data_IF_844429645584
#
_entry.id   IF_844429645584
#
_cell.length_a   1.000
_cell.length_b   1.000
_cell.length_c   1.000
_cell.angle_alpha   90.00
_cell.angle_beta   90.00
_cell.angle_gamma   90.00
#
_symmetry.space_group_name_H-M   'P 1'
#
loop_
_entity.id
_entity.type
_entity.pdbx_description
1 polymer ?
#
# COMPACT_ATOMS: atom_id res chain seq x y z
N UNK A 1 4.08 25.39 -18.68
CA UNK A 1 3.52 24.41 -18.10
C UNK A 1 3.28 24.16 -16.72
N UNK A 2 4.50 24.23 -15.67
CA UNK A 2 4.66 24.58 -14.50
C UNK A 2 3.46 25.83 -13.98
N UNK A 3 3.90 26.79 -15.05
CA UNK A 3 3.13 28.10 -13.92
C UNK A 3 1.32 27.99 -14.22
N UNK A 4 1.33 26.63 -15.72
CA UNK A 4 -0.08 26.23 -15.58
C UNK A 4 -0.73 25.36 -14.17
N UNK A 5 0.06 24.54 -14.04
CA UNK A 5 0.04 23.60 -13.15
C UNK A 5 0.10 24.19 -11.86
N UNK A 6 1.09 25.40 -11.23
CA UNK A 6 0.80 26.00 -10.51
C UNK A 6 -0.24 26.67 -10.02
N UNK A 7 -1.07 27.85 -11.10
CA UNK A 7 -2.58 28.02 -10.75
C UNK A 7 -3.32 27.47 -10.35
N UNK A 8 -3.58 25.95 -11.42
CA UNK A 8 -4.37 25.05 -10.50
C UNK A 8 -4.37 24.45 -9.60
N UNK A 9 -3.15 24.33 -9.18
CA UNK A 9 -2.70 23.76 -7.81
C UNK A 9 -3.06 24.67 -6.56
N UNK A 10 -2.74 26.11 -6.76
CA UNK A 10 -3.34 27.48 -6.11
C UNK A 10 -4.67 27.65 -6.24
N UNK A 11 -5.28 27.39 -6.87
CA UNK A 11 -6.50 27.19 -7.16
C UNK A 11 -7.41 25.88 -6.16
N UNK A 12 -6.85 24.74 -6.24
CA UNK A 12 -7.00 23.69 -5.29
C UNK A 12 -7.18 23.96 -3.72
N UNK A 13 -5.76 24.59 -3.62
CA UNK A 13 -5.32 25.14 -2.27
C UNK A 13 -6.50 25.86 -1.46
N UNK A 14 -7.03 27.42 -2.30
CA UNK A 14 -7.67 27.87 -2.23
C UNK A 14 -8.94 27.39 -1.84
N UNK A 15 -9.92 26.84 -2.63
CA UNK A 15 -10.83 25.86 -2.40
C UNK A 15 -11.07 25.04 -1.01
N UNK A 16 -10.11 24.11 -0.81
CA UNK A 16 -9.52 23.37 0.66
C UNK A 16 -9.35 24.63 1.62
N UNK A 17 -8.74 25.55 1.95
CA UNK A 17 -9.24 26.29 2.55
C UNK A 17 -10.16 27.29 2.90
N UNK A 18 -10.79 27.37 2.06
CA UNK A 18 -12.22 28.12 2.29
C UNK A 18 -13.16 26.38 2.96
N UNK A 19 -12.88 24.95 2.54
CA UNK A 19 -13.88 24.06 3.69
C UNK A 19 -13.02 24.58 4.69
N UNK A 20 -11.95 24.22 4.86
CA UNK A 20 -11.09 24.42 6.26
C UNK A 20 -11.46 25.20 7.26
N UNK A 21 -12.20 26.63 6.70
CA UNK A 21 -12.90 27.41 7.40
C UNK A 21 -14.15 27.38 7.99
N UNK A 22 -15.18 26.41 7.25
CA UNK A 22 -16.26 25.84 7.25
C UNK A 22 -16.64 24.55 7.66
N UNK A 23 -15.47 23.76 8.57
CA UNK A 23 -15.27 22.41 8.84
C UNK A 23 -16.88 22.32 9.86
N UNK A 24 -17.81 21.48 10.02
CA UNK A 24 -18.24 21.21 10.59
C UNK A 24 -18.40 19.89 11.17
N UNK A 25 -18.87 19.32 11.98
CA UNK A 25 -18.89 18.11 13.01
C UNK A 25 -19.85 17.26 12.05
N UNK A 26 -20.79 17.62 11.57
CA UNK A 26 -21.46 16.62 10.53
C UNK A 26 -20.51 16.13 9.25
N UNK A 27 -19.73 17.43 8.92
CA UNK A 27 -19.39 17.37 7.83
C UNK A 27 -18.25 15.94 7.47
N UNK A 28 -17.35 16.32 8.90
CA UNK A 28 -16.54 14.99 9.18
C UNK A 28 -16.96 13.65 9.38
N UNK A 29 -18.30 13.83 10.19
CA UNK A 29 -19.20 12.58 9.83
C UNK A 29 -19.00 11.94 8.86
N UNK A 30 -19.64 12.71 8.15
CA UNK A 30 -20.11 12.57 5.91
C UNK A 30 -18.78 11.73 5.66
N UNK A 31 -17.87 12.34 5.98
CA UNK A 31 -16.24 12.59 5.18
C UNK A 31 -15.80 10.96 5.58
N UNK A 32 -15.92 10.44 6.76
CA UNK A 32 -15.88 9.60 7.28
C UNK A 32 -16.70 8.39 7.12
N UNK A 33 -18.05 8.20 6.59
CA UNK A 33 -18.70 7.58 5.96
C UNK A 33 -18.37 7.07 4.75
N UNK A 34 -18.13 8.28 4.12
CA UNK A 34 -17.17 8.19 2.33
C UNK A 34 -16.36 7.45 2.53
N UNK A 35 -15.46 7.27 3.41
CA UNK A 35 -14.19 6.42 3.81
C UNK A 35 -14.37 5.29 3.93
N UNK A 36 -15.80 5.02 4.87
CA UNK A 36 -15.57 3.13 4.94
C UNK A 36 -16.16 2.85 3.48
N UNK A 37 -17.46 3.40 2.79
CA UNK A 37 -17.84 2.98 1.59
C UNK A 37 -17.24 2.56 0.96
N UNK A 38 -15.48 3.37 0.70
CA UNK A 38 -14.46 3.47 -0.03
C UNK A 38 -13.70 2.01 0.08
N UNK A 39 -13.44 1.98 1.51
CA UNK A 39 -12.75 0.82 1.71
C UNK A 39 -13.37 -0.59 1.35
N UNK A 40 -14.53 -0.75 1.05
CA UNK A 40 -15.30 -1.38 0.48
C UNK A 40 -15.37 -2.04 -0.70
N UNK A 41 -15.28 -0.83 -1.39
CA UNK A 41 -15.19 -0.91 -3.07
C UNK A 41 -14.22 -0.83 -3.85
N UNK A 42 -13.83 -1.55 -4.91
CA UNK A 42 -12.69 -1.44 -5.61
C UNK A 42 -13.04 -0.09 -7.00
N UNK A 43 -11.70 0.43 -7.35
CA UNK A 43 -11.99 1.65 -7.91
C UNK A 43 -10.60 2.07 -8.50
N UNK A 44 -10.49 0.68 -9.59
CA UNK A 44 -9.18 0.84 -10.43
C UNK A 44 -9.34 2.21 -11.21
N UNK A 45 -8.20 2.71 -11.56
CA UNK A 45 -7.63 3.99 -12.42
C UNK A 45 -6.39 3.79 -13.11
N UNK A 46 -6.82 3.65 -14.29
CA UNK A 46 -5.26 3.30 -15.08
C UNK A 46 -4.38 4.25 -15.66
N UNK A 47 -3.32 4.59 -15.87
CA UNK A 47 -3.02 5.71 -15.96
C UNK A 47 -3.56 6.98 -17.14
N UNK A 48 -4.11 6.10 -17.94
CA UNK A 48 -4.89 6.95 -19.26
C UNK A 48 -5.91 7.12 -18.34
N UNK A 49 -6.86 6.41 -17.63
CA UNK A 49 -8.04 7.33 -16.87
C UNK A 49 -7.61 8.85 -16.24
N UNK A 50 -6.60 8.97 -15.72
CA UNK A 50 -5.95 10.14 -14.98
C UNK A 50 -5.76 11.42 -16.18
N UNK A 51 -5.40 11.30 -17.58
CA UNK A 51 -5.54 11.84 -18.53
C UNK A 51 -6.98 12.64 -18.91
N UNK A 52 -8.14 11.85 -18.54
CA UNK A 52 -9.31 12.04 -19.42
C UNK A 52 -9.64 12.87 -18.14
N UNK A 53 -10.74 13.67 -19.01
CA UNK A 53 -11.79 15.05 -18.07
C UNK A 53 -12.84 14.81 -17.46
N UNK A 54 -12.92 13.19 -17.43
CA UNK A 54 -14.03 12.84 -17.00
C UNK A 54 -14.09 12.82 -15.25
N UNK A 55 -14.76 11.92 -14.87
CA UNK A 55 -14.49 11.81 -12.92
C UNK A 55 -14.68 10.31 -13.22
N UNK A 56 -13.69 10.10 -12.00
CA UNK A 56 -12.82 8.38 -12.13
C UNK A 56 -13.83 7.78 -11.36
N UNK A 57 -14.90 8.59 -10.39
CA UNK A 57 -15.61 7.81 -9.20
C UNK A 57 -16.41 8.97 -9.12
N UNK A 58 -17.45 8.51 -8.34
CA UNK A 58 -18.79 9.81 -7.60
C UNK A 58 -18.17 10.68 -7.05
N UNK A 59 -18.78 12.06 -7.11
CA UNK A 59 -18.34 12.84 -6.58
C UNK A 59 -16.65 13.78 -6.50
N UNK A 60 -16.02 13.01 -7.47
CA UNK A 60 -14.71 13.15 -7.57
C UNK A 60 -14.47 15.01 -7.77
N UNK A 61 -13.73 15.45 -6.97
CA UNK A 61 -13.14 16.82 -6.69
C UNK A 61 -11.71 17.24 -7.60
N UNK A 62 -11.07 18.07 -8.03
CA UNK A 62 -10.65 18.32 -8.57
C UNK A 62 -9.81 17.52 -9.90
N UNK A 63 -10.85 17.31 -11.31
CA UNK A 63 -10.53 16.98 -12.12
C UNK A 63 -9.60 17.53 -13.42
N UNK A 64 -9.69 19.02 -12.71
CA UNK A 64 -8.67 20.06 -13.67
C UNK A 64 -7.17 19.83 -13.10
N UNK A 65 -7.11 19.58 -12.08
CA UNK A 65 -5.93 19.51 -10.87
C UNK A 65 -5.41 17.98 -11.43
N UNK A 66 -5.91 17.31 -10.89
CA UNK A 66 -5.80 15.62 -11.53
C UNK A 66 -5.34 15.84 -13.14
N UNK A 67 -6.08 15.82 -14.08
CA UNK A 67 -5.65 15.85 -15.50
C UNK A 67 -4.21 16.27 -15.96
N UNK A 68 -3.87 18.17 -15.21
CA UNK A 68 -2.61 19.22 -15.76
C UNK A 68 -1.99 18.35 -15.02
N UNK A 69 -1.90 17.83 -13.69
CA UNK A 69 -0.91 17.23 -12.99
C UNK A 69 -0.49 15.98 -13.65
N UNK A 70 -1.16 14.90 -14.04
CA UNK A 70 -1.26 14.24 -15.30
C UNK A 70 -0.45 14.40 -16.29
N UNK A 71 -0.33 15.49 -16.92
CA UNK A 71 -0.31 15.62 -18.26
C UNK A 71 1.50 16.35 -18.05
N UNK A 72 1.63 16.76 -16.84
CA UNK A 72 3.26 17.43 -16.15
C UNK A 72 3.64 16.35 -16.24
N UNK A 73 3.64 14.57 -15.34
CA UNK A 73 4.12 13.74 -15.04
C UNK A 73 4.38 12.70 -16.90
N UNK A 74 3.61 12.72 -17.13
CA UNK A 74 3.96 12.25 -18.21
C UNK A 74 4.80 12.81 -19.55
N UNK A 75 4.87 14.41 -19.30
CA UNK A 75 6.11 15.39 -20.05
C UNK A 75 7.29 14.81 -19.76
N UNK A 76 7.39 15.06 -18.05
CA UNK A 76 8.67 14.34 -16.99
C UNK A 76 9.58 12.91 -17.36
N UNK A 77 8.17 11.87 -17.43
CA UNK A 77 8.49 10.79 -18.29
C UNK A 77 9.52 10.48 -19.22
N UNK A 78 8.75 11.36 -20.33
CA UNK A 78 9.61 11.31 -21.52
C UNK A 78 10.39 12.82 -22.21
N UNK A 79 10.59 13.24 -20.91
CA UNK A 79 12.36 14.12 -20.85
C UNK A 79 13.43 13.65 -20.77
N UNK A 80 14.26 13.17 -21.92
CA UNK A 80 15.41 12.32 -21.97
C UNK A 80 16.74 13.22 -20.79
N UNK A 81 16.54 14.63 -20.79
CA UNK A 81 17.87 14.98 -19.98
C UNK A 81 17.10 15.06 -18.96
N UNK A 82 18.13 14.49 -17.82
CA UNK A 82 18.38 15.10 -16.18
C UNK A 82 18.05 16.44 -16.24
N UNK A 83 17.19 17.62 -15.28
CA UNK A 83 16.51 18.60 -15.35
C UNK A 83 18.03 19.25 -14.38
N UNK A 84 18.99 18.98 -14.67
CA UNK A 84 20.24 19.62 -13.90
C UNK A 84 20.37 21.16 -13.85
N UNK A 85 19.36 21.74 -14.39
CA UNK A 85 19.79 23.50 -14.36
C UNK A 85 19.49 23.61 -12.97
N UNK A 86 19.64 24.56 -12.23
CA UNK A 86 19.32 24.88 -10.70
C UNK A 86 17.88 25.93 -10.86
N UNK A 87 17.68 26.44 -12.01
CA UNK A 87 15.92 26.90 -12.39
C UNK A 87 15.22 26.32 -12.11
N UNK A 88 15.22 25.11 -12.73
CA UNK A 88 14.30 23.56 -12.75
C UNK A 88 14.10 22.93 -11.35
N UNK A 89 15.38 23.01 -10.55
CA UNK A 89 14.97 22.27 -9.20
C UNK A 89 14.06 23.16 -8.36
N UNK A 90 14.83 24.78 -8.31
CA UNK A 90 13.70 25.80 -7.96
C UNK A 90 12.81 25.94 -7.86
N UNK A 91 11.99 25.75 -9.38
CA UNK A 91 10.72 25.52 -9.37
C UNK A 91 10.06 24.03 -9.02
N UNK A 92 10.76 23.02 -9.32
CA UNK A 92 10.50 21.85 -8.63
C UNK A 92 9.84 21.55 -7.15
N UNK A 93 11.05 22.07 -6.27
CA UNK A 93 10.93 22.98 -4.77
C UNK A 93 9.56 23.43 -4.79
N UNK A 94 9.43 24.50 -5.09
CA UNK A 94 8.25 25.06 -5.08
C UNK A 94 6.57 24.65 -5.53
N UNK A 95 6.53 24.23 -6.35
CA UNK A 95 6.02 22.92 -6.73
C UNK A 95 5.39 21.96 -5.97
N UNK A 96 6.54 21.18 -5.02
CA UNK A 96 6.58 19.98 -4.18
C UNK A 96 6.41 21.00 -3.24
N UNK A 97 6.44 21.94 -2.93
CA UNK A 97 6.09 22.89 -1.51
C UNK A 97 4.54 23.09 -1.92
N UNK A 98 4.00 23.28 -2.81
CA UNK A 98 2.34 23.26 -3.36
C UNK A 98 1.45 22.03 -2.70
N UNK A 99 2.26 21.10 -3.06
CA UNK A 99 1.68 19.42 -3.19
C UNK A 99 1.91 19.60 -2.07
N UNK A 100 3.11 19.72 -0.70
CA UNK A 100 2.45 19.74 0.58
C UNK A 100 0.97 20.43 1.32
N UNK A 101 1.20 21.21 1.17
CA UNK A 101 0.34 22.10 1.67
C UNK A 101 -1.17 22.07 1.12
N UNK A 102 -1.29 21.69 -0.12
CA UNK A 102 -2.50 21.09 -0.54
C UNK A 102 -2.95 19.40 0.37
N UNK A 103 -1.57 18.65 0.36
CA UNK A 103 -1.88 17.03 1.43
C UNK A 103 -2.26 17.65 2.31
N UNK A 104 -1.85 18.76 3.44
CA UNK A 104 -2.22 19.25 4.56
C UNK A 104 -3.68 19.35 4.44
N UNK A 105 -4.09 20.55 4.10
CA UNK A 105 -5.36 21.13 3.66
C UNK A 105 -5.90 19.24 3.62
N UNK A 106 -6.28 18.86 3.18
CA UNK A 106 -6.88 17.31 2.49
C UNK A 106 -6.67 16.52 3.80
N UNK A 107 -5.72 16.22 4.76
CA UNK A 107 -5.36 15.77 5.70
C UNK A 107 -6.49 16.65 7.02
N UNK A 108 -6.30 17.93 6.96
CA UNK A 108 -7.30 18.45 7.90
C UNK A 108 -8.53 18.48 7.46
N UNK A 109 -9.00 18.49 6.71
CA UNK A 109 -10.42 18.47 5.98
C UNK A 109 -11.09 17.11 5.79
N UNK A 110 -10.25 15.66 6.08
CA UNK A 110 -11.00 14.63 5.80
C UNK A 110 -11.26 14.60 4.36
N UNK A 111 -10.86 15.21 3.07
CA UNK A 111 -11.61 15.24 2.46
C UNK A 111 -11.10 14.35 1.12
N UNK A 112 -9.57 13.85 1.58
CA UNK A 112 -9.02 12.68 0.65
C UNK A 112 -9.73 11.89 0.05
N UNK A 113 -10.86 11.38 0.20
CA UNK A 113 -11.38 10.42 -0.78
C UNK A 113 -11.93 10.80 -1.93
N UNK A 114 -12.36 12.65 -1.72
CA UNK A 114 -13.18 12.89 -2.84
C UNK A 114 -11.63 13.50 -3.90
N UNK A 115 -10.62 13.36 -3.07
CA UNK A 115 -9.66 13.82 -3.83
C UNK A 115 -8.50 12.69 -4.34
N UNK A 116 -9.13 11.26 -4.59
CA UNK A 116 -7.96 10.01 -4.74
C UNK A 116 -7.39 10.25 -5.95
N UNK A 117 -8.37 10.65 -7.05
CA UNK A 117 -7.52 10.66 -8.16
C UNK A 117 -6.64 11.95 -9.04
N UNK A 118 -6.92 13.14 -7.79
CA UNK A 118 -5.86 13.78 -7.89
C UNK A 118 -4.76 13.63 -6.91
N UNK A 119 -4.96 12.82 -6.04
CA UNK A 119 -3.75 12.52 -5.00
C UNK A 119 -2.63 11.21 -6.16
N UNK A 120 -3.89 10.16 -6.86
CA UNK A 120 -3.45 9.16 -7.91
C UNK A 120 -2.16 9.81 -9.13
N UNK A 121 -2.57 11.52 -9.19
CA UNK A 121 -1.93 12.20 -10.22
C UNK A 121 -0.50 12.58 -9.57
N UNK A 122 -0.44 12.91 -8.50
CA UNK A 122 0.56 13.89 -7.31
C UNK A 122 1.29 12.57 -7.14
N UNK A 123 1.19 11.02 -7.04
CA UNK A 123 1.91 9.84 -6.33
C UNK A 123 2.75 9.76 -8.15
N UNK A 124 2.24 9.78 -8.98
CA UNK A 124 2.85 9.27 -10.23
C UNK A 124 4.05 10.46 -10.73
N UNK A 125 3.46 12.10 -10.64
CA UNK A 125 4.22 13.52 -10.67
C UNK A 125 5.46 13.08 -9.86
N UNK A 126 5.30 12.77 -8.61
CA UNK A 126 6.48 12.88 -7.72
C UNK A 126 7.79 11.21 -7.65
N UNK A 127 7.21 10.38 -8.80
CA UNK A 127 7.78 9.03 -9.31
C UNK A 127 8.93 10.33 -10.22
N UNK A 128 8.12 10.73 -11.00
CA UNK A 128 9.07 11.40 -12.17
C UNK A 128 9.96 12.43 -11.61
N UNK A 129 8.82 13.21 -10.81
CA UNK A 129 10.48 14.16 -10.05
C UNK A 129 11.47 13.50 -9.62
N UNK A 130 11.37 12.67 -8.77
CA UNK A 130 11.97 12.30 -8.28
C UNK A 130 13.44 11.19 -9.15
N UNK A 131 13.04 10.90 -10.24
CA UNK A 131 14.13 10.41 -11.22
C UNK A 131 15.09 11.54 -11.91
N UNK A 132 14.48 12.90 -11.94
CA UNK A 132 15.12 13.80 -12.02
C UNK A 132 16.03 14.80 -11.28
N UNK A 133 15.84 14.69 -9.69
CA UNK A 133 15.92 15.35 -8.59
C UNK A 133 15.87 14.73 -7.39
N UNK A 134 17.03 15.25 -6.71
CA UNK A 134 17.51 14.44 -5.42
C UNK A 134 16.68 15.17 -4.24
N UNK A 135 15.28 15.15 -4.93
CA UNK A 135 14.69 15.83 -3.46
C UNK A 135 13.74 14.51 -2.56
N UNK A 136 14.37 13.50 -2.37
CA UNK A 136 13.66 12.34 -1.59
C UNK A 136 12.84 12.82 -0.12
N UNK A 137 13.61 13.55 0.61
CA UNK A 137 13.05 13.66 1.73
C UNK A 137 11.92 14.68 1.70
N UNK A 138 11.02 15.51 0.70
CA UNK A 138 9.99 16.59 0.65
C UNK A 138 9.68 15.46 0.11
N UNK A 139 9.56 14.23 -0.44
CA UNK A 139 8.39 13.27 -0.94
C UNK A 139 7.74 12.43 -0.33
N UNK A 140 9.08 12.03 0.93
CA UNK A 140 8.44 10.96 1.83
C UNK A 140 7.65 12.16 2.88
N UNK A 141 8.12 13.78 3.19
CA UNK A 141 7.05 14.11 4.07
C UNK A 141 5.41 14.36 3.41
N UNK A 142 5.29 14.61 1.78
CA UNK A 142 4.40 14.20 1.61
C UNK A 142 3.33 12.97 1.34
N UNK A 143 4.21 11.68 1.31
CA UNK A 143 3.66 10.76 0.96
C UNK A 143 3.00 10.25 3.03
N UNK A 144 3.74 10.72 3.74
CA UNK A 144 3.28 10.72 5.37
C UNK A 144 1.89 11.47 5.37
N UNK A 145 2.10 12.61 4.94
CA UNK A 145 0.82 12.86 5.10
C UNK A 145 -0.34 12.55 4.35
N UNK A 146 -0.37 11.98 3.11
CA UNK A 146 -0.86 11.30 2.14
C UNK A 146 -1.46 10.10 2.44
N UNK A 147 -0.69 9.38 3.82
CA UNK A 147 -0.99 8.14 4.30
C UNK A 147 -2.30 8.63 5.00
N UNK A 148 -1.60 9.52 6.13
CA UNK A 148 -2.39 9.89 7.24
C UNK A 148 -3.58 10.72 6.78
N UNK A 149 -3.95 11.07 5.51
CA UNK A 149 -5.11 11.98 5.04
C UNK A 149 -6.17 11.04 5.24
N UNK A 150 -6.59 9.41 4.64
CA UNK A 150 -7.15 8.88 4.81
C UNK A 150 -7.73 8.87 3.23
N UNK A 151 -6.89 8.68 2.29
CA UNK A 151 -6.99 8.23 1.12
C UNK A 151 -7.98 6.77 0.93
N UNK A 152 -8.66 6.86 -0.75
CA UNK A 152 -8.81 5.67 -1.52
C UNK A 152 -8.18 4.53 -1.34
N UNK A 153 -8.01 3.01 -0.84
CA UNK A 153 -6.91 2.11 -0.73
C UNK A 153 -6.25 2.28 -2.20
N UNK A 154 -6.59 2.93 -3.46
CA UNK A 154 -5.84 2.84 -4.80
C UNK A 154 -4.56 3.70 -4.72
N UNK A 155 -4.79 5.00 -3.65
CA UNK A 155 -4.07 5.85 -3.51
C UNK A 155 -3.08 5.17 -2.69
N UNK A 156 -3.44 4.46 -1.46
CA UNK A 156 -2.11 3.76 -0.52
C UNK A 156 -1.80 2.84 -1.72
N UNK A 157 -1.92 1.79 -2.19
CA UNK A 157 -1.03 1.12 -3.22
C UNK A 157 0.08 2.08 -4.11
N UNK A 158 -0.42 3.33 -4.66
CA UNK A 158 0.44 3.79 -5.70
C UNK A 158 1.10 4.60 -4.47
N UNK A 159 1.22 5.07 -3.60
CA UNK A 159 1.96 5.24 -2.34
C UNK A 159 3.04 4.68 -2.01
N UNK A 160 2.59 3.29 -1.54
CA UNK A 160 3.93 2.19 -2.24
C UNK A 160 4.68 1.86 -3.01
N UNK A 161 4.38 2.30 -4.17
CA UNK A 161 5.00 1.52 -5.29
C UNK A 161 5.93 3.16 -5.10
N UNK A 162 5.15 4.58 -5.06
CA UNK A 162 6.58 5.53 -4.79
C UNK A 162 7.33 5.67 -4.09
N UNK A 163 7.49 4.65 -3.02
CA UNK A 163 8.18 4.66 -1.55
C UNK A 163 9.17 3.58 -2.77
N UNK A 164 8.65 2.43 -2.74
CA UNK A 164 9.57 1.25 -3.66
C UNK A 164 10.51 1.94 -4.45
N UNK A 165 10.61 3.66 -4.52
CA UNK A 165 11.86 3.84 -5.19
C UNK A 165 12.23 5.34 -4.64
N UNK A 166 12.08 5.61 -3.34
CA UNK A 166 12.01 6.67 -2.36
C UNK A 166 12.78 5.91 -1.39
N UNK A 167 14.18 6.12 0.07
CA UNK A 167 14.39 5.72 0.92
C UNK A 167 13.37 5.07 2.09
N UNK A 168 12.90 4.55 2.08
CA UNK A 168 11.95 4.08 2.55
C UNK A 168 11.74 3.93 3.98
N UNK A 169 13.31 3.65 4.63
CA UNK A 169 13.24 3.75 6.15
C UNK A 169 12.75 4.72 6.84
N UNK A 170 12.83 6.17 6.54
CA UNK A 170 12.02 7.52 7.10
C UNK A 170 10.60 7.40 7.47
N UNK A 171 10.05 5.96 6.88
CA UNK A 171 8.36 6.53 7.27
C UNK A 171 8.17 5.61 8.79
N UNK A 172 9.40 4.62 9.50
CA UNK A 172 9.10 3.86 10.77
C UNK A 172 9.69 4.57 11.68
N UNK A 173 8.74 5.25 12.88
CA UNK A 173 9.69 6.18 14.11
C UNK A 173 9.44 5.42 14.81
N UNK A 174 9.72 4.02 14.90
CA UNK A 174 9.85 3.07 15.85
C UNK A 174 8.67 2.84 17.30
N UNK A 175 7.82 3.82 17.13
CA UNK A 175 6.23 3.97 18.19
C UNK A 175 5.47 2.45 17.69
N UNK A 176 5.24 1.79 18.32
CA UNK A 176 4.12 0.87 18.37
C UNK A 176 3.28 1.93 18.44
N UNK A 177 2.40 2.15 17.43
CA UNK A 177 1.11 2.91 17.41
C UNK A 177 -0.29 2.01 18.19
N UNK A 178 -0.89 2.91 18.51
CA UNK A 178 -2.16 2.24 18.73
C UNK A 178 -3.29 2.29 17.11
N UNK A 179 -2.55 0.90 16.38
CA UNK A 179 -3.75 0.79 15.64
C UNK A 179 -4.92 -0.15 16.18
N UNK A 180 -6.51 0.70 15.71
CA UNK A 180 -7.66 -0.43 15.88
C UNK A 180 -7.94 -0.37 14.61
N UNK A 181 -8.29 -2.00 14.32
CA UNK A 181 -9.25 -1.87 13.37
C UNK A 181 -10.70 -1.97 14.15
N UNK A 182 -11.76 -0.90 13.64
CA UNK A 182 -13.06 -1.47 14.10
C UNK A 182 -13.58 -2.34 13.23
N UNK A 183 -13.57 -3.52 13.84
CA UNK A 183 -14.06 -4.63 13.22
C UNK A 183 -15.77 -4.72 12.79
N UNK A 184 -16.79 -3.66 13.72
CA UNK A 184 -17.73 -3.90 13.61
C UNK A 184 -18.54 -2.74 12.03
N UNK A 185 -16.84 -1.65 12.03
CA UNK A 185 -17.00 -0.82 10.66
C UNK A 185 -16.38 -1.32 9.41
N UNK A 186 -15.32 -2.28 9.42
CA UNK A 186 -14.87 -2.91 8.42
C UNK A 186 -13.18 -1.70 8.16
N UNK A 187 -12.79 -0.72 9.14
CA UNK A 187 -12.40 0.30 9.24
C UNK A 187 -11.08 0.18 9.70
N UNK A 188 -9.63 0.72 9.21
CA UNK A 188 -8.37 1.35 9.91
C UNK A 188 -8.49 2.12 10.89
N UNK A 189 -8.81 2.31 11.55
CA UNK A 189 -9.17 3.18 12.12
C UNK A 189 -7.39 3.77 13.37
N UNK A 190 -6.85 4.67 13.16
CA UNK A 190 -5.56 5.12 13.68
C UNK A 190 -5.47 6.45 14.03
N UNK A 191 -4.57 6.47 15.23
CA UNK A 191 -4.24 7.82 15.86
C UNK A 191 -3.23 8.83 14.94
N UNK A 192 -3.07 10.27 15.09
CA UNK A 192 -2.22 10.81 14.48
C UNK A 192 -0.78 10.53 14.90
N UNK A 193 -0.38 9.64 16.14
CA UNK A 193 1.03 9.27 16.41
C UNK A 193 0.85 7.83 15.81
N UNK A 194 0.04 7.36 15.33
CA UNK A 194 0.13 5.79 14.75
C UNK A 194 1.59 5.96 13.45
N UNK A 195 2.71 4.55 13.67
CA UNK A 195 3.38 4.42 12.91
C UNK A 195 2.65 4.68 11.15
N UNK A 196 3.57 5.38 10.34
CA UNK A 196 2.65 5.61 8.63
C UNK A 196 3.38 4.38 8.45
N UNK A 197 4.38 4.06 8.27
CA UNK A 197 4.43 2.54 7.71
C UNK A 197 3.46 1.44 7.86
N UNK A 198 3.22 1.33 9.08
CA UNK A 198 2.11 0.42 9.47
C UNK A 198 0.77 0.46 9.32
N UNK A 199 0.03 1.68 9.00
CA UNK A 199 -0.83 2.66 8.78
C UNK A 199 -0.97 2.19 7.33
N UNK A 200 0.27 2.69 6.12
CA UNK A 200 0.00 2.41 4.82
C UNK A 200 -0.15 0.82 4.70
N UNK A 201 0.67 -0.51 5.22
CA UNK A 201 0.89 -1.63 5.14
C UNK A 201 -0.46 -2.13 5.42
N UNK A 202 -1.25 -1.73 6.08
CA UNK A 202 -3.00 -2.01 6.23
C UNK A 202 -4.04 -1.58 5.20
N UNK A 203 -3.27 -0.12 4.82
CA UNK A 203 -4.40 0.31 4.02
C UNK A 203 -3.74 -0.64 2.28
N UNK A 204 -2.56 -1.31 2.48
CA UNK A 204 -2.33 -1.56 1.16
C UNK A 204 -3.24 -3.55 1.25
N UNK A 205 -3.07 -3.90 3.03
CA UNK A 205 -3.87 -5.17 2.76
C UNK A 205 -5.43 -5.06 2.71
N UNK A 206 -5.64 -3.68 2.43
CA UNK A 206 -6.90 -3.70 2.40
C UNK A 206 -7.14 -3.35 0.99
N UNK A 207 -6.56 -3.13 -0.14
CA UNK A 207 -6.48 -2.75 -1.39
C UNK A 207 -6.21 -4.09 -1.84
N UNK A 208 -5.56 -5.32 -1.52
CA UNK A 208 -5.09 -5.95 -1.64
C UNK A 208 -6.42 -7.52 -1.67
N UNK A 209 -7.71 -7.26 -0.78
CA UNK A 209 -8.90 -7.23 -0.67
C UNK A 209 -9.60 -7.06 -1.74
N UNK A 210 -9.47 -5.94 -2.30
CA UNK A 210 -10.25 -5.37 -2.74
C UNK A 210 -9.88 -5.70 -4.41
N UNK A 211 -9.03 -6.25 -4.94
CA UNK A 211 -8.32 -6.49 -5.91
C UNK A 211 -8.32 -8.49 -5.97
N UNK A 212 -8.54 -8.61 -5.38
CA UNK A 212 -8.83 -9.98 -4.97
C UNK A 212 -10.09 -10.83 -5.46
N UNK A 213 -10.99 -9.25 -4.73
CA UNK A 213 -12.51 -9.81 -4.76
C UNK A 213 -13.04 -9.26 -6.57
N UNK A 214 -12.10 -8.49 -6.71
CA UNK A 214 -12.33 -8.10 -8.70
C UNK A 214 -11.76 -8.68 -9.65
N UNK A 215 -11.22 -10.05 -8.70
CA UNK A 215 -10.18 -11.04 -9.91
C UNK A 215 -9.09 -9.70 -10.84
N UNK A 216 -8.25 -9.17 -10.08
CA UNK A 216 -7.42 -7.84 -10.62
C UNK A 216 -6.16 -8.39 -10.71
N UNK A 217 -5.66 -9.70 -11.61
CA UNK A 217 -4.78 -10.20 -10.93
C UNK A 217 -3.12 -9.58 -11.61
N UNK A 218 -3.17 -8.55 -12.42
CA UNK A 218 -2.15 -7.71 -12.93
C UNK A 218 -1.35 -6.18 -11.77
N UNK A 219 -2.46 -5.96 -11.17
CA UNK A 219 -2.83 -5.41 -9.74
C UNK A 219 -2.26 -5.92 -8.72
N UNK A 220 -2.61 -7.26 -8.12
CA UNK A 220 -2.02 -8.01 -7.25
C UNK A 220 -0.57 -8.33 -7.53
N UNK A 221 0.13 -8.81 -8.54
CA UNK A 221 1.29 -9.24 -9.35
C UNK A 221 2.42 -8.01 -8.51
N UNK A 222 1.65 -6.31 -9.02
CA UNK A 222 2.35 -5.42 -8.61
C UNK A 222 2.07 -5.07 -7.70
N UNK A 223 1.29 -5.25 -6.85
CA UNK A 223 0.91 -4.86 -5.33
C UNK A 223 2.13 -5.47 -4.27
N UNK A 224 2.55 -6.97 -5.06
CA UNK A 224 3.35 -8.00 -4.45
C UNK A 224 4.53 -7.21 -4.58
N UNK A 225 4.74 -7.48 -5.92
CA UNK A 225 6.55 -6.69 -5.81
C UNK A 225 6.77 -5.32 -5.32
N UNK A 226 6.06 -4.70 -5.58
CA UNK A 226 6.38 -3.43 -4.12
C UNK A 226 6.56 -3.99 -3.02
N UNK A 227 5.61 -4.80 -2.38
CA UNK A 227 5.69 -4.50 -0.99
C UNK A 227 6.72 -6.13 -0.69
N UNK A 228 7.02 -6.77 -1.83
CA UNK A 228 8.75 -7.52 -1.44
C UNK A 228 10.15 -6.79 -1.80
N UNK A 229 9.86 -5.47 -2.70
CA UNK A 229 10.79 -4.41 -2.36
C UNK A 229 11.05 -3.72 -1.05
N UNK A 230 9.75 -3.34 -0.75
CA UNK A 230 9.84 -2.81 0.58
C UNK A 230 10.65 -3.82 1.76
N UNK A 231 10.43 -4.53 2.00
CA UNK A 231 11.12 -5.79 2.72
C UNK A 231 12.58 -6.09 2.35
N UNK A 232 13.07 -5.93 1.03
CA UNK A 232 14.72 -6.06 0.67
C UNK A 232 15.30 -4.86 1.60
N UNK A 233 14.88 -3.58 1.17
CA UNK A 233 15.03 -2.43 1.64
C UNK A 233 15.04 -1.69 3.22
N UNK A 234 13.80 -2.92 3.35
CA UNK A 234 14.05 -2.67 5.18
C UNK A 234 15.20 -3.60 5.89
N UNK A 235 16.22 -4.40 5.01
CA UNK A 235 16.51 -5.43 5.61
C UNK A 235 17.74 -5.10 5.68
N UNK A 236 18.41 -4.29 5.23
CA UNK A 236 19.45 -3.88 5.43
C UNK A 236 20.04 -2.47 6.58
N UNK A 237 20.12 -2.79 7.31
CA UNK A 237 21.28 -3.05 8.04
C UNK A 237 21.00 -3.40 9.94
N UNK A 238 21.88 -4.08 10.22
CA UNK A 238 22.21 -4.65 11.81
C UNK A 238 22.95 -3.91 13.05
N UNK A 239 22.51 -2.74 11.92
CA UNK A 239 23.02 -1.51 13.55
C UNK A 239 21.82 -1.47 14.48
N UNK A 240 22.03 -2.00 15.77
CA UNK A 240 21.91 -2.09 16.93
C UNK A 240 21.07 -0.80 17.40
N UNK A 241 19.78 -0.43 16.93
CA UNK A 241 18.89 0.22 17.43
C UNK A 241 18.06 -0.44 17.74
N UNK A 242 18.05 -0.64 19.26
CA UNK A 242 16.52 -1.52 19.72
C UNK A 242 15.20 -0.82 20.12
N UNK A 243 14.99 -0.01 18.85
CA UNK A 243 13.38 0.48 18.55
C UNK A 243 12.97 -0.73 17.45
N UNK A 244 12.49 -1.86 18.24
CA UNK A 244 11.64 -2.95 17.89
C UNK A 244 10.14 -2.60 17.06
N UNK A 245 10.12 -1.72 16.24
CA UNK A 245 8.69 -1.26 15.38
C UNK A 245 8.04 -2.56 14.91
N UNK A 246 6.84 -3.05 15.23
CA UNK A 246 5.86 -4.13 15.09
C UNK A 246 5.87 -4.08 13.25
N UNK A 247 6.00 -3.04 12.59
CA UNK A 247 6.07 -2.52 11.34
C UNK A 247 6.50 -3.95 10.41
N UNK A 248 7.90 -4.35 10.82
CA UNK A 248 8.09 -5.72 9.91
C UNK A 248 7.40 -6.86 10.17
N UNK A 249 6.93 -7.14 11.19
CA UNK A 249 5.92 -8.42 11.37
C UNK A 249 4.34 -7.55 10.25
N UNK A 250 4.17 -6.90 10.25
CA UNK A 250 2.94 -6.54 9.53
C UNK A 250 3.24 -6.24 8.45
N UNK A 251 4.15 -6.06 7.83
CA UNK A 251 4.76 -6.09 6.25
C UNK A 251 4.68 -7.53 5.75
N UNK A 252 5.70 -8.59 6.87
CA UNK A 252 5.79 -9.51 6.84
C UNK A 252 4.33 -10.68 6.61
N UNK A 253 3.23 -10.03 7.12
CA UNK A 253 1.62 -10.45 7.34
C UNK A 253 0.69 -9.80 5.76
N UNK A 254 0.99 -8.87 5.62
CA UNK A 254 0.88 -8.54 4.04
C UNK A 254 1.42 -9.11 2.88
N UNK A 255 2.66 -9.17 3.09
CA UNK A 255 3.32 -10.30 2.10
C UNK A 255 2.65 -11.79 1.97
N UNK A 256 2.72 -12.42 3.19
CA UNK A 256 2.12 -13.98 2.69
C UNK A 256 0.49 -14.02 2.13
N UNK A 257 -0.48 -12.78 2.81
CA UNK A 257 -1.60 -12.75 2.56
C UNK A 257 -1.74 -12.20 0.12
N UNK A 258 -0.04 -11.17 0.37
CA UNK A 258 -0.51 -10.92 -1.31
C UNK A 258 -0.22 -12.31 -1.69
N UNK A 259 0.82 -13.05 -1.37
CA UNK A 259 1.40 -13.98 -1.77
C UNK A 259 0.08 -15.39 -1.82
N UNK A 260 -0.35 -15.34 -1.32
CA UNK A 260 -1.62 -16.38 -0.96
C UNK A 260 -2.46 -16.37 -2.51
N UNK A 261 -3.06 -14.71 -2.34
CA UNK A 261 -3.43 -13.99 -3.31
C UNK A 261 -3.10 -14.46 -4.89
N UNK A 262 -1.61 -14.03 -5.10
CA UNK A 262 -1.17 -14.40 -6.22
C UNK A 262 -1.30 -16.08 -6.60
N UNK A 263 -1.45 -16.80 -5.34
CA UNK A 263 -0.86 -18.48 -5.83
C UNK A 263 -2.31 -18.99 -6.50
N UNK A 264 -3.78 -18.60 -5.38
CA UNK A 264 -4.75 -18.63 -5.74
C UNK A 264 -5.11 -18.35 -7.25
N UNK A 265 -4.68 -17.40 -8.01
CA UNK A 265 -4.43 -16.78 -9.28
C UNK A 265 -3.99 -17.79 -10.21
N UNK A 266 -2.87 -18.71 -10.01
CA UNK A 266 -2.23 -19.35 -10.54
C UNK A 266 -3.31 -20.53 -11.07
N UNK A 267 -3.85 -20.98 -10.41
CA UNK A 267 -5.23 -22.10 -10.53
C UNK A 267 -6.27 -21.30 -11.28
N UNK A 268 -6.52 -20.59 -11.19
CA UNK A 268 -7.78 -19.34 -12.20
C UNK A 268 -7.58 -19.33 -13.36
N UNK A 269 -5.86 -18.39 -13.90
CA UNK A 269 -5.59 -17.97 -15.01
C UNK A 269 -5.37 -18.97 -16.33
N UNK A 270 -6.05 -19.18 -17.53
CA UNK A 270 -5.31 -19.38 -18.68
C UNK A 270 -4.38 -18.88 -19.84
N UNK A 271 -3.38 -19.06 -19.43
CA UNK A 271 -1.96 -18.43 -20.14
C UNK A 271 -0.56 -18.41 -19.69
N UNK A 272 0.11 -17.41 -19.92
CA UNK A 272 1.61 -17.10 -19.43
C UNK A 272 1.25 -16.96 -17.82
N UNK A 273 1.82 -17.85 -16.83
CA UNK A 273 1.67 -18.16 -15.46
C UNK A 273 3.33 -17.39 -14.76
N UNK A 274 4.12 -17.30 -16.17
CA UNK A 274 5.62 -17.12 -15.28
C UNK A 274 5.82 -15.98 -14.52
N UNK A 275 5.48 -14.85 -14.33
CA UNK A 275 5.41 -13.94 -13.76
C UNK A 275 4.58 -14.08 -12.89
N UNK A 276 3.46 -14.78 -12.07
CA UNK A 276 2.84 -15.08 -10.98
C UNK A 276 4.06 -15.74 -10.10
N UNK A 277 4.05 -17.30 -11.05
CA UNK A 277 5.03 -17.89 -10.20
C UNK A 277 6.38 -17.48 -10.15
N UNK A 278 7.22 -16.25 -10.51
CA UNK A 278 8.40 -15.95 -10.67
C UNK A 278 8.57 -14.51 -9.08
N UNK A 279 6.59 -13.99 -8.77
CA UNK A 279 6.54 -13.83 -7.69
C UNK A 279 6.33 -14.49 -6.33
N UNK A 280 4.94 -15.34 -6.29
CA UNK A 280 5.70 -16.60 -5.74
C UNK A 280 7.01 -16.93 -5.15
N UNK A 281 7.46 -17.67 -5.95
CA UNK A 281 9.20 -17.97 -5.88
C UNK A 281 9.63 -16.87 -4.84
N UNK A 282 10.28 -15.48 -5.36
CA UNK A 282 10.74 -14.41 -4.42
C UNK A 282 9.95 -14.59 -3.35
N UNK A 283 8.98 -14.12 -3.16
CA UNK A 283 8.24 -14.48 -1.90
C UNK A 283 8.58 -15.16 -0.70
N UNK A 284 8.20 -16.71 -1.52
CA UNK A 284 8.94 -18.00 -0.48
C UNK A 284 9.96 -17.69 -0.05
N UNK A 285 10.81 -17.46 -1.28
CA UNK A 285 12.70 -17.32 -0.21
C UNK A 285 12.53 -16.44 0.46
N UNK A 286 11.70 -15.27 0.75
CA UNK A 286 11.84 -14.69 1.86
C UNK A 286 11.09 -14.80 2.83
N UNK A 287 10.32 -15.44 2.85
CA UNK A 287 9.23 -16.40 4.21
C UNK A 287 10.16 -17.25 4.60
N UNK A 288 11.43 -18.23 3.70
CA UNK A 288 12.28 -19.18 4.28
C UNK A 288 13.32 -18.26 5.15
N UNK A 289 14.17 -17.46 4.32
CA UNK A 289 15.17 -16.38 4.79
C UNK A 289 14.84 -16.05 6.39
N UNK A 290 13.65 -15.53 6.48
CA UNK A 290 12.96 -14.95 7.89
C UNK A 290 12.63 -16.00 8.91
N UNK A 291 12.26 -16.66 8.66
CA UNK A 291 12.06 -18.00 9.06
C UNK A 291 13.48 -19.17 9.92
N UNK A 292 14.19 -19.06 9.40
CA UNK A 292 15.41 -19.22 9.47
C UNK A 292 16.43 -18.35 10.65
N UNK A 293 16.14 -16.82 10.55
CA UNK A 293 16.65 -15.60 10.81
C UNK A 293 16.42 -15.45 12.17
N UNK A 294 15.22 -15.58 12.58
CA UNK A 294 14.68 -14.94 13.59
C UNK A 294 13.65 -16.09 13.95
N UNK A 295 13.55 -16.86 15.76
CA UNK A 295 12.57 -17.85 16.16
C UNK A 295 11.54 -17.23 16.74
N UNK A 296 11.66 -15.80 17.24
CA UNK A 296 10.39 -14.85 17.29
C UNK A 296 9.50 -14.44 16.47
N UNK A 297 10.08 -14.11 15.35
CA UNK A 297 9.66 -13.99 13.93
C UNK A 297 8.44 -15.15 13.79
N UNK A 298 8.84 -16.57 13.63
CA UNK A 298 8.03 -17.40 13.56
C UNK A 298 7.06 -17.71 14.42
N UNK A 299 7.05 -17.52 15.75
CA UNK A 299 5.83 -17.01 16.75
C UNK A 299 4.74 -16.37 16.49
N UNK A 300 5.40 -15.08 15.79
CA UNK A 300 4.70 -13.79 15.54
C UNK A 300 4.09 -13.95 14.25
N UNK A 301 4.61 -14.90 13.17
CA UNK A 301 3.61 -15.32 12.65
C UNK A 301 2.62 -16.21 12.20
N UNK A 302 2.43 -17.10 13.66
CA UNK A 302 0.75 -18.09 14.36
C UNK A 302 -0.27 -17.27 13.48
N UNK A 303 -0.36 -16.27 13.53
CA UNK A 303 -1.65 -15.72 13.11
C UNK A 303 -2.37 -15.67 11.99
N UNK A 304 -0.42 -15.94 11.01
CA UNK A 304 -1.04 -16.07 8.95
C UNK A 304 -0.41 -17.70 8.84
N UNK A 305 -0.53 -19.00 9.98
CA UNK A 305 -0.35 -20.50 10.17
C UNK A 305 -0.92 -20.71 8.57
N UNK A 306 -2.68 -20.73 8.25
CA UNK A 306 -3.71 -21.19 7.57
C UNK A 306 -3.04 -20.67 6.46
N UNK A 307 -2.76 -19.09 6.04
CA UNK A 307 -2.60 -18.67 4.98
C UNK A 307 -1.16 -18.92 4.15
N UNK A 308 -0.18 -19.55 4.89
CA UNK A 308 1.00 -19.92 4.71
C UNK A 308 1.00 -21.75 4.27
N UNK A 309 0.41 -22.37 5.04
CA UNK A 309 0.20 -23.63 4.52
C UNK A 309 -1.13 -23.77 3.16
N UNK A 310 -1.62 -22.68 3.33
CA UNK A 310 -2.24 -22.74 1.77
C UNK A 310 -1.61 -22.55 0.94
N UNK A 311 -0.76 -21.46 0.88
CA UNK A 311 0.50 -20.79 0.13
C UNK A 311 0.82 -21.90 -0.66
N UNK A 312 1.56 -22.76 0.47
CA UNK A 312 2.51 -23.72 -0.30
C UNK A 312 1.78 -24.93 -0.55
N UNK A 313 1.03 -25.07 -0.31
CA UNK A 313 0.54 -26.31 -0.78
C UNK A 313 -0.08 -25.72 -2.58
N UNK A 314 -0.72 -24.72 -2.43
CA UNK A 314 -0.91 -24.70 -4.32
C UNK A 314 0.17 -24.42 -4.72
N UNK A 315 1.50 -23.44 -4.47
CA UNK A 315 2.68 -23.60 -4.93
C UNK A 315 3.34 -25.04 -5.50
N UNK A 316 3.48 -26.06 -4.34
CA UNK A 316 3.72 -27.07 -4.51
C UNK A 316 2.99 -28.20 -5.99
N UNK A 317 2.17 -27.51 -6.60
CA UNK A 317 1.36 -28.67 -7.66
C UNK A 317 1.74 -28.07 -8.87
N UNK A 318 3.14 -26.70 -8.99
CA UNK A 318 3.53 -26.37 -10.15
C UNK A 318 5.54 -26.96 -10.26
N UNK A 319 5.65 -27.12 -11.12
CA UNK A 319 7.14 -26.99 -11.58
C UNK A 319 8.20 -26.54 -11.02
N UNK A 320 8.98 -27.22 -9.97
CA UNK A 320 10.08 -26.53 -8.95
C UNK A 320 11.35 -27.34 -9.05
N UNK A 321 12.54 -26.96 -8.78
CA UNK A 321 13.81 -27.65 -8.54
C UNK A 321 13.36 -27.77 -6.99
N UNK A 322 14.30 -28.92 -6.62
CA UNK A 322 14.08 -30.07 -5.22
C UNK A 322 14.00 -29.39 -4.23
N UNK A 323 15.37 -28.66 -4.29
CA UNK A 323 15.41 -27.55 -3.33
C UNK A 323 13.98 -26.61 -2.84
N UNK A 324 13.54 -26.56 -4.00
CA UNK A 324 12.91 -25.06 -3.08
C UNK A 324 11.41 -25.82 -2.75
N UNK A 325 11.00 -27.40 -3.00
CA UNK A 325 9.85 -28.27 -2.46
C UNK A 325 10.51 -28.29 -1.44
N UNK A 326 11.60 -28.52 -0.86
CA UNK A 326 12.50 -28.56 0.72
C UNK A 326 12.00 -27.19 0.96
N UNK A 327 12.56 -26.20 0.68
CA UNK A 327 11.85 -24.78 1.38
C UNK A 327 10.65 -24.98 1.57
N UNK A 328 9.57 -25.16 0.60
CA UNK A 328 8.40 -24.88 1.31
C UNK A 328 7.74 -26.32 2.26
N UNK A 329 8.24 -27.24 2.38
CA UNK A 329 7.99 -28.04 3.33
C UNK A 329 8.42 -27.69 4.81
N UNK A 330 9.80 -27.31 4.90
CA UNK A 330 10.53 -26.83 6.17
C UNK A 330 9.53 -25.53 6.62
N UNK A 331 9.14 -24.43 5.85
CA UNK A 331 8.12 -23.48 5.68
C UNK A 331 7.03 -23.89 6.90
N UNK A 332 5.95 -24.79 5.85
CA UNK A 332 4.92 -25.75 6.13
C UNK A 332 5.12 -26.39 7.70
N UNK A 333 6.21 -27.35 8.07
CA UNK A 333 6.81 -27.76 9.72
C UNK A 333 7.31 -27.11 10.50
N UNK A 334 7.31 -25.99 10.21
CA UNK A 334 7.54 -24.94 11.60
C UNK A 334 6.54 -24.16 11.86
N UNK A 335 5.47 -24.18 11.08
CA UNK A 335 4.53 -23.64 11.50
C UNK A 335 3.66 -24.54 11.95
N UNK A 336 3.41 -25.95 11.16
CA UNK A 336 2.64 -27.23 12.02
C UNK A 336 3.01 -27.39 13.32
N UNK A 337 4.40 -27.69 13.21
CA UNK A 337 5.28 -27.68 15.02
C UNK A 337 4.56 -26.87 16.23
N UNK A 338 4.16 -25.68 16.07
CA UNK A 338 3.74 -24.71 16.71
C UNK A 338 2.46 -24.69 17.26
N UNK A 339 1.32 -25.57 16.66
CA UNK A 339 0.41 -26.12 17.22
C UNK A 339 0.11 -27.41 18.37
N UNK A 340 1.48 -27.74 18.41
CA UNK A 340 1.49 -28.53 19.98
C UNK A 340 1.49 -28.07 21.28
N UNK A 341 1.48 -27.00 21.23
CA UNK A 341 1.98 -26.19 22.56
C UNK A 341 0.61 -25.28 23.05
N UNK A 342 -0.42 -25.15 22.17
CA UNK A 342 -1.97 -24.60 22.28
C UNK A 342 -2.65 -25.65 22.43
N UNK A 343 -3.49 -25.97 23.66
CA UNK A 343 -4.78 -26.78 23.73
C UNK A 343 -5.39 -27.07 22.84
N UNK A 344 -5.59 -28.36 22.64
CA UNK A 344 -6.61 -29.00 21.65
C UNK A 344 -7.87 -28.59 21.61
N UNK A 345 -8.59 -27.58 21.56
CA UNK A 345 -9.54 -26.77 21.12
C UNK A 345 -10.06 -26.11 20.37
N UNK A 346 -8.94 -26.18 19.41
CA UNK A 346 -8.98 -25.26 18.33
C UNK A 346 -8.87 -26.75 17.13
N UNK A 347 -9.62 -27.29 16.90
CA UNK A 347 -10.19 -28.42 16.10
C UNK A 347 -10.10 -27.72 14.72
N UNK A 348 -9.09 -27.68 13.72
CA UNK A 348 -8.46 -27.40 12.46
C UNK A 348 -9.25 -28.31 11.32
N UNK A 349 -10.74 -28.49 11.78
CA UNK A 349 -11.75 -29.03 10.43
C UNK A 349 -12.71 -27.34 11.28
N UNK A 350 -13.10 -26.95 12.27
CA UNK A 350 -13.81 -26.41 13.07
C UNK A 350 -13.59 -24.78 12.24
N UNK A 351 -12.26 -24.57 12.29
CA UNK A 351 -11.49 -23.61 12.07
C UNK A 351 -11.69 -23.42 10.73
N UNK A 352 -11.05 -24.03 9.70
CA UNK A 352 -11.62 -24.23 8.21
C UNK A 352 -12.74 -24.01 7.58
N UNK A 353 -13.68 -24.93 8.34
CA UNK A 353 -15.27 -24.49 7.90
C UNK A 353 -15.76 -23.33 8.20
N UNK A 354 -15.75 -22.52 9.85
CA UNK A 354 -15.73 -20.88 9.86
C UNK A 354 -15.27 -20.07 9.05
N UNK A 355 -14.37 -20.24 8.25
CA UNK A 355 -14.33 -19.38 6.71
C UNK A 355 -15.39 -19.54 5.56
N UNK A 356 -15.77 -21.05 5.58
CA UNK A 356 -17.30 -21.10 4.49
C UNK A 356 -18.25 -20.94 4.99
N UNK A 357 -18.30 -19.95 6.37
CA UNK A 357 -19.29 -19.40 6.49
C UNK A 357 -19.13 -18.07 7.31
N UNK A 358 -18.20 -17.28 7.02
CA UNK A 358 -17.59 -15.90 6.79
C UNK A 358 -19.33 -15.31 5.94
N UNK A 359 -20.30 -14.75 6.15
CA UNK A 359 -20.99 -13.69 6.08
C UNK A 359 -20.53 -12.63 6.92
N UNK A 360 -20.71 -11.17 6.03
CA UNK A 360 -19.96 -9.89 6.99
C UNK A 360 -20.92 -9.41 7.91
N UNK A 361 -21.43 -10.56 8.99
CA UNK A 361 -21.78 -10.27 10.33
C UNK A 361 -21.42 -11.14 11.17
N UNK A 362 -20.46 -11.34 11.28
CA UNK A 362 -19.89 -12.72 12.12
C UNK A 362 -18.49 -11.75 12.64
#
# INVERSE_FOLDING_TARGET
>A
MLNIVESVLNEVHGELSTISHRLTTSFLKEMDERYIECTTTLTYSSGECLLRGRSLYKDEQAILARRTVSVLSVLLDNCESKCSAESYEKRFNELIGNIRRICTALETTNCSVLYSGFLLSITRLLTSIHRHTEIAAHIIDIAKVMISSRPMPVVADATLQLLSVVDECALCTGTVGNLRVDYDQGVLLYKKDSCHLQVLLKQVEVYIKCVESAYLYSETIQTTKCSLLLYNSCGGDSSGSEVRCECRCVLMQVIVYALLVCARFLGTISGDKDELISVCRSGVRILYESVLRDVEFGSQLGFNEGHLIELCEIIKRYEHQEIYLLMLSEISSIFQLCAEETSASYSQKTFVESFNTFSITD
#
